data_IF_178452564617
#
_entry.id   IF_178452564617
#
_cell.length_a   1.000
_cell.length_b   1.000
_cell.length_c   1.000
_cell.angle_alpha   90.00
_cell.angle_beta   90.00
_cell.angle_gamma   90.00
#
_symmetry.space_group_name_H-M   'P 1'
#
loop_
_entity.id
_entity.type
_entity.pdbx_description
1 polymer ?
#
# COMPACT_ATOMS: atom_id res chain seq x y z
N UNK A 1 -0.15 4.83 -16.09
CA UNK A 1 0.71 4.16 -14.98
C UNK A 1 1.86 3.48 -15.16
N UNK A 2 1.57 2.77 -16.51
CA UNK A 2 3.08 2.43 -16.84
C UNK A 2 3.65 0.91 -16.44
N UNK A 3 2.08 0.45 -15.43
CA UNK A 3 3.22 -0.65 -14.73
C UNK A 3 2.72 -2.23 -15.64
N UNK A 4 3.66 -2.95 -16.63
CA UNK A 4 3.58 -3.85 -16.95
C UNK A 4 4.03 -5.37 -15.97
N UNK A 5 3.81 -6.41 -15.99
CA UNK A 5 3.51 -7.32 -14.99
C UNK A 5 3.02 -7.13 -14.01
N UNK A 6 1.87 -6.56 -13.57
CA UNK A 6 1.62 -6.82 -11.80
C UNK A 6 0.48 -7.69 -11.91
N UNK A 7 1.26 -8.14 -10.80
CA UNK A 7 0.27 -9.54 -9.88
C UNK A 7 -0.71 -9.15 -8.75
N UNK A 8 -1.50 -9.18 -8.88
CA UNK A 8 -2.57 -8.64 -7.07
C UNK A 8 -2.80 -9.83 -6.55
N UNK A 9 -2.68 -9.97 -5.15
CA UNK A 9 -3.11 -10.40 -4.13
C UNK A 9 -4.21 -10.40 -3.52
N UNK A 10 -5.54 -11.18 -3.79
CA UNK A 10 -6.54 -10.72 -3.14
C UNK A 10 -7.43 -12.35 -2.25
N UNK A 11 -7.29 -11.99 -0.88
CA UNK A 11 -7.70 -13.28 -0.13
C UNK A 11 -9.13 -13.83 -0.15
N UNK A 12 -10.09 -12.69 -0.34
CA UNK A 12 -11.34 -12.68 0.01
C UNK A 12 -11.83 -13.19 -2.01
N UNK A 13 -12.42 -14.40 -2.20
CA UNK A 13 -13.06 -14.46 -3.66
C UNK A 13 -13.77 -13.88 -4.07
N UNK A 14 -14.53 -13.54 -3.50
CA UNK A 14 -15.48 -12.34 -3.83
C UNK A 14 -15.01 -11.07 -4.53
N UNK A 15 -14.18 -10.50 -3.55
CA UNK A 15 -13.15 -9.88 -4.06
C UNK A 15 -12.26 -9.53 -5.54
N UNK A 16 -11.69 -11.01 -4.78
CA UNK A 16 -10.66 -11.72 -6.89
C UNK A 16 -11.84 -11.69 -7.26
N UNK A 17 -12.52 -12.27 -7.75
CA UNK A 17 -13.44 -11.99 -8.33
C UNK A 17 -13.77 -10.70 -9.05
N UNK A 18 -14.59 -9.73 -8.16
CA UNK A 18 -14.50 -8.44 -9.01
C UNK A 18 -13.38 -8.00 -9.29
N UNK A 19 -12.56 -7.70 -9.01
CA UNK A 19 -10.64 -7.87 -9.67
C UNK A 19 -10.60 -8.10 -11.04
N UNK A 20 -10.27 -9.38 -11.09
CA UNK A 20 -10.72 -9.97 -12.21
C UNK A 20 -11.98 -8.99 -13.70
N UNK A 21 -13.00 -9.09 -13.03
CA UNK A 21 -14.20 -8.42 -13.71
C UNK A 21 -13.48 -6.70 -14.36
N UNK A 22 -13.08 -6.26 -13.25
CA UNK A 22 -12.61 -4.98 -13.03
C UNK A 22 -11.43 -4.86 -14.53
N UNK A 23 -10.38 -5.59 -14.21
CA UNK A 23 -9.35 -6.01 -15.46
C UNK A 23 -9.90 -6.03 -16.15
N UNK A 24 -10.78 -7.52 -16.69
CA UNK A 24 -11.22 -7.50 -18.13
C UNK A 24 -11.31 -6.17 -18.33
N UNK A 25 -12.60 -5.57 -18.15
CA UNK A 25 -13.31 -4.36 -18.18
C UNK A 25 -13.06 -3.31 -18.43
N UNK A 26 -11.32 -3.18 -18.29
CA UNK A 26 -10.52 -2.25 -18.64
C UNK A 26 -9.57 -2.68 -19.35
N UNK A 27 -9.59 -3.67 -19.92
CA UNK A 27 -8.34 -4.43 -21.27
C UNK A 27 -7.38 -4.27 -20.36
N UNK A 28 -7.14 -4.96 -19.62
CA UNK A 28 -5.79 -4.95 -18.82
C UNK A 28 -5.50 -6.53 -18.64
N UNK A 29 -5.86 -7.48 -18.89
CA UNK A 29 -5.60 -8.90 -18.60
C UNK A 29 -4.35 -9.05 -18.95
N UNK A 30 -3.97 -8.32 -19.92
CA UNK A 30 -2.38 -9.05 -20.58
C UNK A 30 -1.14 -8.21 -19.51
N UNK A 31 -1.94 -7.22 -19.04
CA UNK A 31 -0.76 -6.55 -17.98
C UNK A 31 -1.38 -6.98 -16.46
N UNK A 32 -2.50 -7.32 -16.13
CA UNK A 32 -2.62 -6.97 -14.84
C UNK A 32 -3.08 -9.33 -14.84
N UNK A 33 -2.64 -9.52 -13.54
CA UNK A 33 -2.90 -10.84 -13.15
C UNK A 33 -3.83 -11.16 -11.82
N UNK A 34 -4.70 -11.48 -11.45
CA UNK A 34 -5.46 -11.20 -9.82
C UNK A 34 -5.00 -13.03 -9.32
N UNK A 35 -4.37 -12.99 -8.84
CA UNK A 35 -4.07 -14.32 -7.75
C UNK A 35 -5.21 -14.32 -6.73
N UNK A 36 -6.33 -15.11 -6.12
CA UNK A 36 -6.53 -15.54 -4.78
C UNK A 36 -5.94 -16.60 -4.15
N UNK A 37 -5.25 -15.56 -2.95
CA UNK A 37 -4.37 -16.13 -1.98
C UNK A 37 -4.20 -15.13 -0.59
N UNK A 38 -4.05 -15.67 0.42
CA UNK A 38 -3.44 -14.75 1.60
C UNK A 38 -1.83 -15.09 1.04
N UNK A 39 -1.16 -13.25 0.78
CA UNK A 39 -0.42 -13.30 0.91
C UNK A 39 1.38 -14.06 1.50
N UNK A 40 0.19 -14.18 3.06
CA UNK A 40 1.85 -14.72 3.93
C UNK A 40 1.97 -16.33 3.25
N UNK A 41 1.42 -16.47 1.63
CA UNK A 41 1.34 -17.97 1.64
C UNK A 41 1.93 -17.98 -0.09
N UNK A 42 2.68 -16.58 -0.51
CA UNK A 42 2.69 -16.67 -1.69
C UNK A 42 3.93 -17.52 -1.79
N UNK A 43 4.86 -17.72 -0.91
CA UNK A 43 6.10 -19.08 -1.16
C UNK A 43 5.42 -20.23 -2.00
N UNK A 44 4.45 -20.47 -1.84
CA UNK A 44 4.10 -21.43 -2.58
C UNK A 44 3.63 -21.60 -4.27
N UNK A 45 3.44 -20.41 -4.53
CA UNK A 45 3.32 -19.75 -5.76
C UNK A 45 4.47 -19.06 -6.43
N UNK A 46 5.62 -18.83 -5.81
CA UNK A 46 6.55 -17.53 -6.28
C UNK A 46 7.61 -17.71 -5.88
N UNK A 47 8.47 -18.14 -6.89
CA UNK A 47 10.31 -18.26 -5.82
C UNK A 47 10.72 -16.34 -5.33
N UNK A 48 11.36 -16.88 -4.39
CA UNK A 48 12.40 -15.87 -4.01
C UNK A 48 12.78 -14.67 -5.13
N UNK A 49 12.83 -13.22 -4.19
CA UNK A 49 13.35 -12.57 -5.36
C UNK A 49 12.51 -12.72 -6.53
N UNK A 50 10.95 -12.70 -6.56
CA UNK A 50 10.74 -12.80 -8.13
C UNK A 50 9.93 -10.99 -8.72
N UNK A 51 9.83 -10.37 -7.18
CA UNK A 51 9.44 -8.86 -7.98
C UNK A 51 10.62 -7.77 -7.61
N UNK A 52 10.38 -6.90 -8.77
CA UNK A 52 11.60 -5.52 -8.33
C UNK A 52 10.59 -4.54 -7.22
N UNK A 53 9.34 -4.68 -7.78
CA UNK A 53 8.70 -3.91 -6.99
C UNK A 53 7.28 -4.40 -6.17
N UNK A 54 6.92 -3.72 -4.82
CA UNK A 54 5.60 -4.46 -4.09
C UNK A 54 5.44 -3.22 -3.32
N UNK A 55 3.79 -3.10 -3.92
CA UNK A 55 2.70 -1.82 -3.16
C UNK A 55 2.25 -2.35 -2.17
N UNK A 56 1.55 -2.19 -1.38
CA UNK A 56 1.12 -2.41 -0.33
C UNK A 56 -0.04 -1.16 0.49
N UNK A 57 -1.34 -1.00 0.41
CA UNK A 57 -2.08 -0.27 1.37
C UNK A 57 -2.68 -0.93 2.30
N UNK A 58 -2.00 -1.17 3.66
CA UNK A 58 -2.63 -2.35 4.52
C UNK A 58 -4.03 -1.81 5.48
N UNK A 59 -4.82 -2.71 5.73
CA UNK A 59 -5.98 -2.27 7.01
C UNK A 59 -5.18 -1.55 7.94
N UNK A 60 -5.47 -0.46 8.08
CA UNK A 60 -4.82 0.47 9.40
C UNK A 60 -5.69 0.18 10.79
N UNK A 61 -6.21 -0.93 11.13
CA UNK A 61 -6.66 -1.36 12.46
C UNK A 61 -5.69 -2.24 13.03
N UNK A 62 -5.30 -1.90 14.54
CA UNK A 62 -5.37 -2.99 15.16
C UNK A 62 -6.05 -3.89 15.93
N UNK A 63 -5.63 -4.88 16.28
CA UNK A 63 -6.80 -5.95 16.91
C UNK A 63 -7.53 -4.92 18.18
N UNK A 64 -8.52 -4.69 18.17
CA UNK A 64 -8.87 -4.58 20.02
C UNK A 64 -8.77 -3.28 20.20
N UNK A 65 -8.85 -2.13 19.04
CA UNK A 65 -8.43 -0.89 18.87
C UNK A 65 -10.20 -0.49 18.20
N UNK A 66 -11.12 -0.63 18.29
CA UNK A 66 -12.55 -0.15 17.35
C UNK A 66 -13.24 -0.92 17.72
N UNK A 67 -14.82 0.24 17.78
CA UNK A 67 -16.40 -0.71 17.33
C UNK A 67 -16.44 -1.60 16.29
N UNK A 68 -16.77 -2.73 16.13
CA UNK A 68 -17.37 -3.42 15.20
C UNK A 68 -18.47 -2.87 14.99
N UNK A 69 -18.17 -2.28 13.42
CA UNK A 69 -19.20 -1.80 12.85
C UNK A 69 -19.86 -2.96 12.22
N UNK A 70 -20.98 -3.28 12.86
CA UNK A 70 -21.97 -4.47 12.72
C UNK A 70 -22.75 -4.17 11.09
N UNK A 71 -21.71 -3.82 9.90
CA UNK A 71 -22.27 -4.43 8.88
C UNK A 71 -22.45 -5.92 8.62
N UNK A 72 -24.10 -6.57 8.64
CA UNK A 72 -24.15 -7.82 8.57
C UNK A 72 -24.52 -8.00 7.33
N UNK A 73 -23.16 -8.69 6.98
CA UNK A 73 -22.63 -9.64 5.54
C UNK A 73 -21.85 -10.82 6.27
N UNK A 74 -22.42 -12.09 5.96
CA UNK A 74 -21.78 -13.13 6.21
C UNK A 74 -20.52 -13.49 5.71
N UNK A 75 -19.84 -12.75 4.82
CA UNK A 75 -18.44 -13.08 4.19
C UNK A 75 -17.57 -12.21 4.59
N UNK A 76 -17.80 -11.51 5.30
CA UNK A 76 -16.64 -10.45 6.19
C UNK A 76 -15.69 -10.98 7.21
N UNK A 77 -16.50 -12.03 8.29
CA UNK A 77 -16.14 -12.42 9.24
C UNK A 77 -15.23 -13.17 9.72
N UNK A 78 -14.44 -14.06 8.33
CA UNK A 78 -14.04 -15.07 8.33
C UNK A 78 -12.74 -14.69 7.64
N UNK A 79 -12.44 -13.55 7.07
CA UNK A 79 -11.78 -12.95 6.31
C UNK A 79 -10.72 -11.75 6.88
N UNK A 80 -11.55 -11.01 7.95
CA UNK A 80 -10.50 -10.18 9.18
C UNK A 80 -9.07 -11.41 9.58
N UNK A 81 -8.28 -11.71 8.40
CA UNK A 81 -6.99 -12.29 9.04
C UNK A 81 -6.47 -10.97 10.01
N UNK A 82 -5.47 -11.52 10.92
CA UNK A 82 -4.86 -10.37 11.68
C UNK A 82 -3.73 -10.26 10.72
N UNK A 83 -3.80 -9.57 9.60
CA UNK A 83 -2.55 -8.92 9.16
C UNK A 83 -1.79 -8.19 9.98
N UNK A 84 -0.73 -8.40 10.13
CA UNK A 84 0.35 -7.29 10.55
C UNK A 84 1.00 -6.97 10.11
N UNK A 85 2.19 -5.74 10.30
CA UNK A 85 2.66 -5.19 9.66
C UNK A 85 4.10 -5.96 9.42
N UNK A 86 4.68 -6.96 10.61
CA UNK A 86 5.72 -7.73 10.52
C UNK A 86 4.85 -8.65 9.13
N UNK A 87 4.13 -9.23 9.28
CA UNK A 87 4.06 -10.27 7.97
C UNK A 87 4.17 -9.44 6.26
N UNK A 88 3.77 -8.25 6.23
CA UNK A 88 3.96 -7.65 4.83
C UNK A 88 5.55 -7.19 4.31
N UNK A 89 6.37 -6.51 6.06
CA UNK A 89 7.77 -6.40 5.82
C UNK A 89 8.17 -8.33 5.62
N UNK A 90 7.80 -9.36 6.36
CA UNK A 90 8.39 -10.45 5.90
C UNK A 90 8.26 -10.98 4.76
N UNK A 91 7.15 -11.00 4.08
CA UNK A 91 5.86 -10.97 2.24
C UNK A 91 7.12 -9.99 1.61
N UNK A 92 7.11 -9.29 1.80
CA UNK A 92 8.13 -8.27 0.79
C UNK A 92 9.90 -8.27 0.82
N UNK A 93 9.92 -8.88 2.21
CA UNK A 93 11.53 -8.75 1.93
C UNK A 93 11.70 -10.42 1.02
N UNK A 94 10.59 -11.31 0.87
CA UNK A 94 10.89 -12.53 0.24
C UNK A 94 10.01 -12.55 -1.06
N UNK A 95 9.42 -11.57 -1.70
CA UNK A 95 9.32 -11.27 -2.69
C UNK A 95 9.92 -10.41 -3.51
N UNK A 96 10.76 -9.57 -3.09
CA UNK A 96 11.52 -8.41 -3.57
C UNK A 96 13.13 -8.96 -4.30
N UNK A 97 13.28 -9.01 -5.11
CA UNK A 97 14.73 -9.07 -5.38
C UNK A 97 15.45 -7.80 -4.84
N UNK A 98 16.60 -8.42 -4.35
CA UNK A 98 17.84 -7.20 -3.83
C UNK A 98 17.88 -6.01 -4.80
N UNK A 99 17.75 -5.06 -4.14
CA UNK A 99 17.50 -3.55 -4.50
C UNK A 99 16.02 -3.12 -5.35
N UNK A 100 14.97 -4.00 -4.84
CA UNK A 100 13.97 -4.13 -5.03
C UNK A 100 13.19 -2.92 -3.79
N UNK A 101 12.15 -2.23 -4.45
CA UNK A 101 11.16 -1.45 -3.66
C UNK A 101 10.32 -1.59 -2.87
N UNK A 102 10.06 -1.57 -1.63
CA UNK A 102 8.34 -1.76 -1.16
C UNK A 102 7.87 -0.30 -0.85
N UNK A 103 6.74 0.04 -0.99
CA UNK A 103 5.85 1.56 -1.73
C UNK A 103 4.68 1.23 -0.83
N UNK A 104 4.76 2.00 0.21
CA UNK A 104 3.52 1.85 1.61
C UNK A 104 2.46 3.31 1.63
N UNK A 105 1.08 3.72 1.81
CA UNK A 105 0.83 4.33 2.77
C UNK A 105 0.64 3.87 3.94
N UNK A 106 0.24 4.45 5.03
CA UNK A 106 0.27 4.19 6.43
C UNK A 106 -0.11 5.28 7.16
N UNK A 107 -0.72 5.49 8.51
CA UNK A 107 -1.02 6.19 9.36
C UNK A 107 0.33 7.23 9.82
N UNK A 108 0.69 8.01 9.82
CA UNK A 108 1.55 8.99 9.69
C UNK A 108 2.09 8.65 11.49
N UNK A 109 1.00 8.58 12.43
CA UNK A 109 1.84 8.08 14.14
C UNK A 109 2.28 6.80 14.49
N UNK A 110 2.04 5.70 12.86
CA UNK A 110 3.31 4.29 13.31
C UNK A 110 4.22 4.77 12.56
N UNK A 111 5.14 6.01 11.57
CA UNK A 111 5.76 6.04 11.07
C UNK A 111 7.36 5.64 11.92
N UNK A 112 7.46 5.76 13.58
CA UNK A 112 8.77 5.19 13.79
C UNK A 112 8.39 4.03 13.85
N UNK A 113 7.77 2.94 14.01
CA UNK A 113 7.17 1.61 13.92
C UNK A 113 7.69 0.90 12.79
N UNK A 114 7.15 1.48 11.70
CA UNK A 114 7.06 1.38 10.35
C UNK A 114 9.30 1.43 9.93
N UNK A 115 9.70 2.36 10.10
CA UNK A 115 11.63 2.35 10.25
C UNK A 115 11.58 1.60 10.62
N UNK A 116 11.57 1.10 11.98
CA UNK A 116 12.43 0.45 12.66
C UNK A 116 12.08 -0.80 12.02
N UNK A 117 10.96 -1.37 11.95
CA UNK A 117 10.67 -2.89 11.60
C UNK A 117 11.26 -3.11 10.26
N UNK A 118 10.92 -2.15 9.38
CA UNK A 118 11.62 -2.25 8.05
C UNK A 118 13.18 -1.86 8.01
N UNK A 119 13.83 -1.99 8.84
CA UNK A 119 15.90 -2.21 9.44
C UNK A 119 15.77 -3.34 9.72
N UNK A 120 14.56 -4.23 10.78
CA UNK A 120 14.92 -5.21 10.69
C UNK A 120 14.67 -6.46 9.83
N UNK A 121 13.64 -5.96 8.92
CA UNK A 121 13.75 -6.97 7.74
C UNK A 121 14.76 -6.50 5.93
N UNK A 122 16.06 -5.24 6.82
CA UNK A 122 16.69 -4.83 5.47
C UNK A 122 15.97 -4.47 4.65
N UNK A 123 15.19 -3.60 4.99
CA UNK A 123 14.61 -2.66 4.20
C UNK A 123 14.60 -1.11 4.96
N UNK A 124 15.41 -0.64 3.92
CA UNK A 124 15.77 1.23 4.47
C UNK A 124 15.34 1.96 3.85
N UNK A 125 14.37 2.79 4.54
CA UNK A 125 13.67 3.96 4.29
C UNK A 125 13.90 5.14 3.47
N UNK A 126 13.81 5.29 2.03
CA UNK A 126 14.43 6.16 0.84
C UNK A 126 13.69 6.89 0.88
N UNK A 127 12.54 6.85 0.47
CA UNK A 127 11.87 8.45 0.65
C UNK A 127 10.57 8.32 1.98
N UNK A 128 10.07 9.53 2.17
CA UNK A 128 8.76 9.86 3.05
C UNK A 128 8.36 10.98 2.86
N UNK A 129 6.80 11.00 2.54
CA UNK A 129 6.20 12.52 1.88
C UNK A 129 4.95 12.00 2.71
N UNK A 130 5.28 13.12 4.11
CA UNK A 130 3.85 13.27 5.05
C UNK A 130 2.17 13.42 4.19
N UNK A 131 1.61 13.30 4.58
CA UNK A 131 0.40 13.49 3.49
C UNK A 131 -0.64 14.11 4.59
N UNK A 132 -0.97 15.75 4.47
CA UNK A 132 -1.82 16.63 5.44
C UNK A 132 -3.11 16.92 5.03
N UNK A 133 -4.46 16.62 5.44
CA UNK A 133 -5.92 16.97 5.32
C UNK A 133 -5.55 18.27 4.87
N UNK A 134 -4.62 19.23 5.30
CA UNK A 134 -4.63 20.59 5.18
C UNK A 134 -3.75 21.82 5.80
N UNK A 135 -3.12 22.88 5.66
CA UNK A 135 -2.20 23.40 6.28
C UNK A 135 -2.42 23.50 7.71
N UNK A 136 -1.48 23.23 8.66
CA UNK A 136 -1.74 23.49 10.17
C UNK A 136 -2.34 22.08 10.48
N UNK A 137 -2.88 21.55 9.73
CA UNK A 137 -3.34 20.26 10.33
C UNK A 137 -2.03 19.30 11.28
N UNK A 138 -2.21 18.23 11.48
CA UNK A 138 -1.00 17.11 11.79
C UNK A 138 -1.28 15.97 10.37
N UNK A 139 -0.08 15.23 10.78
CA UNK A 139 -0.11 14.41 9.52
C UNK A 139 -0.82 13.42 9.98
N UNK A 140 -1.57 13.44 8.54
CA UNK A 140 -2.42 12.06 8.90
C UNK A 140 -2.69 10.51 8.43
N UNK A 141 -1.72 10.67 7.38
CA UNK A 141 -0.33 9.41 6.77
C UNK A 141 0.48 9.69 6.30
N UNK A 142 1.20 8.93 6.11
CA UNK A 142 2.72 9.00 5.32
C UNK A 142 3.06 8.20 4.20
N UNK A 143 3.59 8.48 3.17
CA UNK A 143 3.67 7.82 1.88
C UNK A 143 5.54 7.67 2.09
N UNK A 144 5.37 5.80 1.94
CA UNK A 144 7.19 5.48 2.62
C UNK A 144 7.60 4.61 1.49
N UNK A 145 9.02 4.61 0.55
CA UNK A 145 9.87 4.01 -0.03
C UNK A 145 10.68 3.33 0.56
N UNK A 146 10.45 1.86 0.67
CA UNK A 146 11.71 1.51 1.19
C UNK A 146 12.42 0.56 -0.08
N UNK A 147 13.63 0.47 0.24
CA UNK A 147 14.89 -0.51 -0.52
C UNK A 147 15.74 -1.83 0.52
N UNK A 148 14.84 -2.98 -0.27
CA UNK A 148 15.62 -4.10 0.27
C UNK A 148 17.35 -4.24 -0.23
N UNK A 149 17.72 -4.28 1.45
CA UNK A 149 19.07 -3.94 1.00
C UNK A 149 19.96 -2.58 0.67
N UNK A 150 18.91 -1.68 1.06
CA UNK A 150 19.55 -0.63 0.54
C UNK A 150 20.37 0.24 1.79
N UNK A 151 21.28 1.19 1.72
CA UNK A 151 22.07 1.94 2.42
C UNK A 151 20.98 2.98 3.36
N UNK A 152 21.71 3.75 4.03
CA UNK A 152 21.28 5.14 4.13
C UNK A 152 21.20 5.98 3.89
N UNK A 153 20.68 7.50 3.57
CA UNK A 153 20.47 8.32 2.61
C UNK A 153 18.83 8.27 2.42
N UNK A 154 17.73 8.88 3.49
CA UNK A 154 16.65 9.64 3.60
C UNK A 154 16.56 10.58 2.86
N UNK A 155 15.48 10.89 2.42
CA UNK A 155 14.32 11.83 0.79
C UNK A 155 13.24 11.72 2.10
N UNK A 156 13.63 13.52 2.64
CA UNK A 156 12.32 13.52 3.13
C UNK A 156 11.46 14.69 2.30
N UNK A 157 10.53 14.34 1.62
CA UNK A 157 9.74 14.94 0.35
C UNK A 157 8.69 16.09 1.04
N UNK A 158 8.63 17.55 0.12
CA UNK A 158 7.46 18.16 0.62
C UNK A 158 6.01 17.55 1.25
N UNK A 159 5.20 18.16 1.77
CA UNK A 159 4.23 17.46 1.84
C UNK A 159 3.21 17.64 0.96
N UNK A 160 2.33 16.46 0.99
CA UNK A 160 0.64 16.42 0.19
C UNK A 160 0.20 16.91 0.95
N UNK A 161 -0.28 18.24 0.34
CA UNK A 161 -1.88 18.77 1.28
C UNK A 161 -3.09 18.44 0.06
N UNK A 162 -4.14 17.67 0.45
CA UNK A 162 -5.20 17.07 0.00
C UNK A 162 -6.36 18.63 0.09
N UNK A 163 -6.13 19.16 0.95
CA UNK A 163 -7.26 20.34 0.48
C UNK A 163 -6.44 21.92 0.77
N UNK A 164 -7.16 22.63 0.44
CA UNK A 164 -7.03 23.85 0.38
C UNK A 164 -8.03 24.74 1.36
N UNK A 165 -7.37 25.90 1.83
CA UNK A 165 -7.96 26.61 2.64
C UNK A 165 -9.85 26.96 2.32
N UNK A 166 -10.09 26.57 1.16
CA UNK A 166 -11.46 26.76 0.59
C UNK A 166 -12.18 25.07 1.02
N UNK A 167 -11.49 24.10 1.27
CA UNK A 167 -11.90 22.58 1.14
C UNK A 167 -11.95 22.19 -0.06
N UNK A 168 -11.80 23.06 -1.14
CA UNK A 168 -11.13 22.16 -2.72
C UNK A 168 -10.23 21.22 -2.17
N UNK A 169 -10.00 20.47 -3.28
CA UNK A 169 -8.57 19.89 -3.43
C UNK A 169 -7.18 20.57 -4.13
N UNK A 170 -6.43 20.26 -4.11
CA UNK A 170 -5.00 20.90 -3.77
C UNK A 170 -4.85 20.82 -5.66
N UNK A 171 -4.19 21.41 -6.25
CA UNK A 171 -3.92 21.30 -7.45
C UNK A 171 -3.22 19.53 -7.84
N UNK A 172 -2.11 19.50 -6.50
CA UNK A 172 -1.41 17.86 -7.08
C UNK A 172 -2.20 17.34 -7.13
N UNK A 173 -3.40 17.31 -6.03
CA UNK A 173 -4.37 15.91 -5.89
C UNK A 173 -5.03 16.17 -7.12
N UNK A 174 -5.96 17.13 -7.41
CA UNK A 174 -6.22 17.00 -9.20
C UNK A 174 -5.42 16.44 -10.11
N UNK A 175 -4.36 17.04 -10.06
CA UNK A 175 -3.49 16.33 -11.27
C UNK A 175 -3.22 14.32 -10.98
N UNK A 176 -2.88 14.15 -9.29
CA UNK A 176 -3.04 12.80 -8.97
C UNK A 176 -4.28 11.63 -9.72
N UNK A 177 -5.21 12.67 -9.69
CA UNK A 177 -6.65 12.13 -9.88
C UNK A 177 -7.22 11.88 -11.47
N UNK A 178 -5.94 12.67 -12.27
CA UNK A 178 -6.38 12.79 -13.66
C UNK A 178 -7.40 13.58 -13.94
N UNK A 179 -7.66 14.59 -12.91
CA UNK A 179 -9.00 15.67 -13.38
C UNK A 179 -8.19 17.06 -13.71
N UNK A 180 -8.31 17.71 -15.01
CA UNK A 180 -8.29 18.82 -15.41
C UNK A 180 -8.66 19.60 -14.54
N UNK A 181 -7.60 20.76 -14.01
CA UNK A 181 -8.21 21.77 -13.88
C UNK A 181 -9.13 22.50 -14.59
N UNK A 182 -10.43 22.77 -14.26
CA UNK A 182 -11.40 23.49 -14.83
C UNK A 182 -10.53 25.10 -14.64
N UNK A 183 -10.17 25.44 -15.71
CA UNK A 183 -9.72 27.41 -15.95
C UNK A 183 -11.14 28.17 -16.04
#
# INVERSE_FOLDING_TARGET
LGGEDITAFEINPVMADLARRNVNGNNKSDCIKVVECDYRNVKKIYPTGSFDSVVVNPPYREIGTGRMNHCKGVASASYELNVTLEDIFHTAQYLLKYGGRLTMVHRADRLVDLITLGRRYKMEAKRIRPVYARIGASAVRVLLEFRYGGHTELILEPPLLIHNTDGSYTQEIMEIYGKKTNE
#
